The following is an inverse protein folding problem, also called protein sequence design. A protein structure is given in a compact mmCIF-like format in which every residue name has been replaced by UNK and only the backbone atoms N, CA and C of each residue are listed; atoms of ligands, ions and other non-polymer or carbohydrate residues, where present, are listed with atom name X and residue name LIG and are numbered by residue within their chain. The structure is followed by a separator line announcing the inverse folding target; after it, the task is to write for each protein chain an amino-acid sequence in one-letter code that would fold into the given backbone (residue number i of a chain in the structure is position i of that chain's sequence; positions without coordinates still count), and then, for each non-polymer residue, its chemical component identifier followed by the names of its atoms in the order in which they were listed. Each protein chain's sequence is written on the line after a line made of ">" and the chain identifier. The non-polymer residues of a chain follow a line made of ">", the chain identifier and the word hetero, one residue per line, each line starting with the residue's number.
data_IF_313298354564
#
_entry.id   IF_313298354564
#
_cell.length_a   1.000
_cell.length_b   1.000
_cell.length_c   1.000
_cell.angle_alpha   90.00
_cell.angle_beta   90.00
_cell.angle_gamma   90.00
#
_symmetry.space_group_name_H-M   'P 1'
#
loop_
_entity.id
_entity.type
_entity.pdbx_description
1 polymer ?
#
# COMPACT_ATOMS: atom_id res chain seq x y z
N UNK A 1 -0.89 28.30 33.66
CA UNK A 1 0.26 27.38 33.31
C UNK A 1 0.25 26.91 32.23
N UNK A 2 -0.52 26.35 32.34
CA UNK A 2 -0.98 25.08 30.76
C UNK A 2 -0.89 25.61 29.70
N UNK A 3 -1.61 26.92 29.16
CA UNK A 3 -1.31 27.56 28.10
C UNK A 3 -0.21 27.43 27.32
N UNK A 4 0.89 27.64 27.90
CA UNK A 4 2.44 27.53 27.38
C UNK A 4 2.79 26.07 27.31
N UNK A 5 3.00 25.38 28.35
CA UNK A 5 2.91 23.95 28.30
C UNK A 5 2.45 23.22 27.07
N UNK A 6 1.17 23.50 26.61
CA UNK A 6 0.17 22.84 25.62
C UNK A 6 0.84 23.48 24.08
N UNK A 7 1.48 24.69 24.35
CA UNK A 7 1.97 25.84 22.74
C UNK A 7 3.18 24.85 22.82
N UNK A 8 3.91 24.52 23.53
CA UNK A 8 5.58 24.08 23.46
C UNK A 8 5.24 22.57 23.20
N UNK A 9 4.17 21.71 23.47
CA UNK A 9 3.76 20.52 23.12
C UNK A 9 3.46 20.67 21.49
N UNK A 10 2.67 21.53 20.79
CA UNK A 10 2.30 21.60 19.77
C UNK A 10 2.87 21.61 18.63
N UNK A 11 4.45 22.69 19.00
CA UNK A 11 5.83 23.09 18.13
C UNK A 11 6.55 21.68 18.12
N UNK A 12 6.59 21.15 19.19
CA UNK A 12 7.20 19.61 19.22
C UNK A 12 6.97 18.76 18.34
N UNK A 13 5.83 18.23 18.39
CA UNK A 13 4.91 17.54 17.88
C UNK A 13 4.65 17.74 16.16
N UNK A 14 4.66 19.36 15.78
CA UNK A 14 4.78 19.30 14.69
C UNK A 14 5.94 19.39 13.84
N UNK A 15 7.35 19.77 14.87
CA UNK A 15 8.64 19.37 14.33
C UNK A 15 8.70 17.74 14.12
N UNK A 16 8.38 16.64 14.66
CA UNK A 16 8.44 15.32 14.60
C UNK A 16 7.84 15.34 13.37
N UNK A 17 6.70 15.58 13.32
CA UNK A 17 5.94 15.05 11.92
C UNK A 17 6.39 15.74 10.70
N UNK A 18 7.04 16.78 10.68
CA UNK A 18 7.72 16.98 9.72
C UNK A 18 9.17 16.81 9.14
N UNK A 19 10.12 16.41 10.27
CA UNK A 19 10.89 15.68 10.10
C UNK A 19 10.44 14.40 9.98
N UNK A 20 10.01 13.57 10.14
CA UNK A 20 8.83 11.90 9.88
C UNK A 20 8.46 12.13 8.49
N UNK A 21 7.71 13.15 7.61
CA UNK A 21 7.36 13.12 6.47
C UNK A 21 8.46 13.32 5.14
N UNK A 22 9.73 14.49 5.91
CA UNK A 22 10.87 14.44 5.05
C UNK A 22 11.56 13.02 5.15
N UNK A 23 11.83 12.47 5.66
CA UNK A 23 12.00 11.29 6.10
C UNK A 23 11.63 10.05 5.12
N UNK A 24 10.31 10.33 5.69
CA UNK A 24 9.43 9.33 4.33
C UNK A 24 9.45 9.76 2.68
N UNK A 25 9.22 11.07 2.45
CA UNK A 25 10.07 11.27 1.36
C UNK A 25 11.49 10.93 0.41
N UNK A 26 12.80 11.16 1.53
CA UNK A 26 13.70 10.83 1.48
C UNK A 26 13.81 9.09 1.06
N UNK A 27 12.62 8.32 1.66
CA UNK A 27 12.69 7.36 1.85
C UNK A 27 12.32 6.43 0.32
N UNK A 28 11.18 7.43 -0.03
CA UNK A 28 10.25 6.79 -1.47
C UNK A 28 11.75 7.17 -2.55
N UNK A 29 11.95 8.42 -2.53
CA UNK A 29 13.09 8.64 -3.28
C UNK A 29 14.31 7.67 -3.64
N UNK A 30 14.44 7.21 -2.47
CA UNK A 30 15.24 5.83 -2.74
C UNK A 30 14.66 4.57 -2.87
N UNK A 31 13.66 4.27 -3.61
CA UNK A 31 12.70 3.30 -3.92
C UNK A 31 12.79 2.24 -2.89
N UNK A 32 12.35 2.90 -1.60
CA UNK A 32 11.98 2.10 -0.69
C UNK A 32 10.40 2.00 -0.72
N UNK A 33 9.94 0.81 -0.62
CA UNK A 33 8.27 0.18 -0.05
C UNK A 33 8.30 0.86 0.88
N UNK A 34 6.98 1.70 0.50
CA UNK A 34 6.38 1.86 1.77
C UNK A 34 4.68 0.89 2.13
N UNK A 35 5.02 0.34 3.49
CA UNK A 35 3.25 -0.43 4.10
C UNK A 35 3.75 -1.64 4.18
N UNK A 36 2.80 -2.48 4.04
CA UNK A 36 2.68 -3.73 3.98
C UNK A 36 3.42 -4.22 2.61
N UNK A 37 4.15 -5.16 2.43
CA UNK A 37 4.48 -6.00 1.79
C UNK A 37 3.66 -6.85 1.02
N UNK A 38 3.56 -6.88 -0.61
CA UNK A 38 2.60 -7.63 -1.17
C UNK A 38 2.56 -9.30 -0.52
N UNK A 39 1.53 -9.78 -0.38
CA UNK A 39 1.97 -11.28 -0.74
C UNK A 39 1.94 -12.29 -1.60
N UNK A 40 1.55 -11.26 -2.72
CA UNK A 40 1.38 -11.68 -4.18
C UNK A 40 1.94 -11.59 -4.98
N UNK A 41 2.30 -12.12 -6.18
CA UNK A 41 2.75 -11.54 -7.38
C UNK A 41 2.46 -11.00 -8.47
N UNK A 42 3.27 -10.29 -8.94
CA UNK A 42 2.32 -9.42 -9.88
C UNK A 42 1.50 -10.69 -11.26
N UNK A 43 2.60 -11.50 -11.53
CA UNK A 43 2.01 -12.87 -12.12
C UNK A 43 0.95 -13.68 -11.43
N UNK A 44 1.02 -14.08 -9.70
CA UNK A 44 -0.51 -14.50 -9.27
C UNK A 44 -1.90 -13.49 -9.16
N UNK A 45 -1.19 -12.03 -9.10
CA UNK A 45 -2.69 -11.05 -9.85
C UNK A 45 -2.94 -11.31 -10.49
N UNK A 46 -2.56 -11.87 -11.99
CA UNK A 46 -2.54 -11.37 -13.10
C UNK A 46 -3.29 -13.13 -13.26
N UNK A 47 -3.15 -14.40 -12.97
CA UNK A 47 -3.55 -15.26 -12.76
C UNK A 47 -4.87 -15.59 -12.07
N UNK A 48 -5.26 -14.73 -11.17
CA UNK A 48 -6.63 -14.49 -10.56
C UNK A 48 -7.99 -13.92 -11.19
N UNK A 49 -6.85 -12.73 -11.80
CA UNK A 49 -8.17 -11.86 -12.59
C UNK A 49 -8.54 -12.17 -13.94
N UNK A 50 -7.45 -13.47 -14.60
CA UNK A 50 -7.95 -14.46 -15.71
C UNK A 50 -8.53 -15.51 -15.37
N UNK A 51 -8.23 -16.07 -14.82
CA UNK A 51 -9.66 -17.01 -13.89
C UNK A 51 -10.44 -16.72 -13.06
N UNK A 52 -10.82 -14.97 -12.78
CA UNK A 52 -12.11 -14.93 -12.35
C UNK A 52 -12.48 -14.01 -13.80
N UNK A 53 -12.34 -13.72 -14.72
CA UNK A 53 -12.91 -13.31 -16.01
C UNK A 53 -13.46 -14.84 -16.69
N UNK A 54 -12.99 -15.76 -16.47
CA UNK A 54 -13.31 -17.51 -16.96
C UNK A 54 -14.39 -18.10 -16.11
N UNK A 55 -14.95 -17.41 -15.27
CA UNK A 55 -16.25 -18.11 -14.50
C UNK A 55 -15.92 -18.56 -13.31
N UNK A 56 -14.49 -18.45 -12.40
CA UNK A 56 -14.01 -19.17 -11.78
C UNK A 56 -14.57 -18.41 -10.01
N UNK A 57 -15.19 -19.16 -9.35
CA UNK A 57 -15.48 -18.47 -8.05
C UNK A 57 -14.87 -17.76 -7.44
N UNK A 58 -15.22 -16.93 -6.41
CA UNK A 58 -14.05 -16.06 -5.67
C UNK A 58 -13.82 -16.88 -4.53
N UNK A 59 -14.87 -18.03 -3.83
CA UNK A 59 -14.20 -18.94 -2.92
C UNK A 59 -13.09 -19.98 -2.85
N UNK A 60 -13.43 -20.67 -4.67
CA UNK A 60 -12.13 -21.05 -4.90
C UNK A 60 -10.88 -20.52 -5.25
N UNK A 61 -10.62 -19.52 -6.10
CA UNK A 61 -9.70 -18.35 -5.85
C UNK A 61 -9.01 -18.05 -3.97
N UNK A 62 -9.99 -17.83 -3.12
CA UNK A 62 -9.51 -17.60 -2.11
C UNK A 62 -8.87 -18.93 -1.49
N UNK A 63 -9.21 -19.98 -1.47
CA UNK A 63 -8.97 -21.24 -1.06
C UNK A 63 -7.55 -21.61 -1.74
N UNK A 64 -7.80 -21.37 -3.18
CA UNK A 64 -6.16 -21.64 -3.95
C UNK A 64 -5.05 -20.97 -3.71
N UNK A 65 -5.53 -19.78 -3.12
CA UNK A 65 -4.17 -18.95 -3.37
C UNK A 65 -4.30 -18.61 -1.77
N UNK A 66 -4.86 -18.95 -0.74
CA UNK A 66 -4.51 -18.91 0.80
C UNK A 66 -5.03 -17.35 1.39
N UNK A 67 -6.28 -16.76 0.74
CA UNK A 67 -6.48 -15.47 0.75
C UNK A 67 -7.96 -15.45 1.15
N UNK A 68 -8.68 -14.31 1.66
CA UNK A 68 -9.91 -13.99 2.15
C UNK A 68 -10.63 -13.74 0.25
N UNK A 69 -11.92 -14.44 0.65
CA UNK A 69 -12.62 -13.96 -0.69
C UNK A 69 -12.61 -12.00 -0.73
N UNK A 70 -12.51 -11.89 0.25
CA UNK A 70 -12.47 -10.25 -0.01
C UNK A 70 -11.07 -9.37 -1.00
N UNK A 71 -9.90 -9.99 -0.38
CA UNK A 71 -9.23 -10.15 -0.91
C UNK A 71 -8.71 -10.52 -2.44
N UNK A 72 -9.27 -11.17 -2.83
CA UNK A 72 -9.37 -12.00 -4.16
C UNK A 72 -10.61 -10.88 -4.78
N UNK A 73 -11.62 -10.73 -4.55
CA UNK A 73 -12.61 -9.61 -5.08
C UNK A 73 -11.88 -8.24 -5.14
N UNK A 74 -11.08 -7.73 -4.17
CA UNK A 74 -10.15 -6.43 -4.26
C UNK A 74 -9.14 -6.89 -5.49
N UNK A 75 -8.64 -7.75 -5.74
CA UNK A 75 -7.47 -7.97 -6.50
C UNK A 75 -8.11 -8.28 -8.16
N UNK A 76 -9.15 -8.84 -8.11
CA UNK A 76 -10.41 -8.82 -9.10
C UNK A 76 -10.77 -7.44 -10.34
N UNK A 77 -11.52 -6.69 -9.08
CA UNK A 77 -11.33 -5.25 -9.39
C UNK A 77 -10.61 -4.26 -9.45
N UNK A 78 -9.31 -4.70 -8.76
CA UNK A 78 -8.46 -3.36 -9.06
C UNK A 78 -7.70 -3.44 -10.65
N UNK A 79 -7.88 -2.28 -11.33
CA UNK A 79 -7.94 -2.14 -12.55
C UNK A 79 -5.49 -1.65 -12.60
N UNK A 80 -5.05 -2.36 -12.51
CA UNK A 80 -3.61 -2.45 -12.46
C UNK A 80 -2.60 -0.94 -12.86
N UNK A 81 -2.74 -0.04 -11.73
CA UNK A 81 -2.28 1.09 -11.49
C UNK A 81 -0.34 0.80 -10.95
N UNK A 82 -0.25 0.34 -12.53
CA UNK A 82 1.29 0.32 -12.53
C UNK A 82 2.04 1.99 -12.35
N UNK A 83 2.58 1.44 -11.40
CA UNK A 83 3.30 3.44 -10.75
C UNK A 83 3.63 3.50 -11.62
N UNK A 84 3.82 5.03 -11.91
CA UNK A 84 4.67 5.47 -13.18
C UNK A 84 6.60 5.23 -12.27
N UNK A 85 7.07 4.91 -13.38
CA UNK A 85 8.66 4.72 -12.82
C UNK A 85 9.02 5.82 -12.50
N UNK A 86 9.52 6.48 -11.91
CA UNK A 86 10.22 7.80 -11.41
C UNK A 86 11.70 7.38 -12.31
N UNK A 87 11.98 7.75 -13.52
CA UNK A 87 13.24 7.94 -13.66
C UNK A 87 13.83 9.50 -13.66
N UNK A 88 15.01 9.20 -13.12
CA UNK A 88 15.40 10.36 -12.42
C UNK A 88 15.76 11.10 -13.52
N UNK A 89 15.57 12.59 -13.73
CA UNK A 89 16.70 13.52 -14.57
C UNK A 89 16.93 14.18 -13.47
#
# INVERSE_FOLDING_TARGET
>A
MLAVLGGLADVERDLIRTRTSEGRVRAIQQGKLMGRPSRLTTAQKRDIRVKRKNGTTLKSLATAYGLSESAVSRIARSHDTLKPTTEPS
#
